data_IF_267585181615
#
_entry.id   IF_267585181615
#
_cell.length_a   1.000
_cell.length_b   1.000
_cell.length_c   1.000
_cell.angle_alpha   90.00
_cell.angle_beta   90.00
_cell.angle_gamma   90.00
#
_symmetry.space_group_name_H-M   'P 1'
#
loop_
_entity.id
_entity.type
_entity.pdbx_description
1 polymer ?
#
# COMPACT_ATOMS: atom_id res chain seq x y z
N UNK A 1 24.36 -29.56 -4.94
CA UNK A 1 24.82 -29.29 -4.17
C UNK A 1 25.06 -27.98 -4.51
N UNK A 2 24.14 -26.96 -3.60
CA UNK A 2 24.34 -25.28 -3.96
C UNK A 2 26.02 -25.15 -2.87
N UNK A 3 27.02 -24.22 -3.47
CA UNK A 3 27.97 -24.06 -2.84
C UNK A 3 27.76 -22.63 -2.37
N UNK A 4 26.92 -22.61 -1.10
CA UNK A 4 26.15 -21.43 -0.73
C UNK A 4 27.80 -20.83 0.36
N UNK A 5 28.16 -19.95 0.86
CA UNK A 5 29.45 -18.96 1.92
C UNK A 5 29.11 -17.76 1.92
N UNK A 6 29.17 -17.21 2.87
CA UNK A 6 29.04 -15.65 3.36
C UNK A 6 29.50 -15.02 2.25
N UNK A 7 29.22 -13.88 2.11
CA UNK A 7 29.65 -12.88 1.45
C UNK A 7 31.27 -12.10 1.64
N UNK A 8 32.08 -12.04 0.69
CA UNK A 8 33.25 -11.38 1.96
C UNK A 8 32.76 -9.85 1.45
N UNK A 9 33.89 -9.23 2.44
CA UNK A 9 33.85 -7.35 2.47
C UNK A 9 33.95 -6.97 1.17
N UNK A 10 34.31 -7.41 0.26
CA UNK A 10 34.08 -6.51 -1.31
C UNK A 10 33.19 -6.43 -1.73
N UNK A 11 32.01 -8.01 -1.45
CA UNK A 11 30.85 -7.95 -2.20
C UNK A 11 30.01 -7.28 -1.04
N UNK A 12 29.97 -7.11 -0.12
CA UNK A 12 29.10 -6.41 0.77
C UNK A 12 28.72 -5.08 0.08
N UNK A 13 29.98 -4.53 0.06
CA UNK A 13 30.55 -3.29 -0.62
C UNK A 13 29.91 -2.77 -2.12
N UNK A 14 29.86 -3.67 -2.73
CA UNK A 14 29.32 -3.34 -4.27
C UNK A 14 27.82 -3.87 -4.52
N UNK A 15 27.49 -4.63 -3.70
CA UNK A 15 26.01 -4.90 -3.28
C UNK A 15 25.17 -4.15 -2.76
N UNK A 16 25.52 -3.30 -1.62
CA UNK A 16 24.71 -2.73 -0.78
C UNK A 16 25.33 -1.16 -0.59
N UNK A 17 24.51 -0.04 -0.51
CA UNK A 17 24.86 1.33 -0.44
C UNK A 17 24.94 1.61 0.97
N UNK A 18 26.05 2.00 1.58
CA UNK A 18 26.63 2.39 3.14
C UNK A 18 25.84 3.87 3.41
N UNK A 19 25.30 3.71 4.42
CA UNK A 19 24.08 5.08 4.56
C UNK A 19 24.63 5.57 5.88
N UNK A 20 24.95 6.72 6.79
CA UNK A 20 25.08 7.18 7.47
C UNK A 20 23.88 6.90 8.49
N UNK A 21 23.35 6.13 9.27
CA UNK A 21 22.02 6.38 9.72
C UNK A 21 21.74 7.59 11.24
N UNK A 22 21.60 8.53 10.67
CA UNK A 22 21.04 9.51 11.19
C UNK A 22 19.80 10.17 11.80
N UNK A 23 18.45 9.31 12.38
CA UNK A 23 17.53 9.82 12.02
C UNK A 23 17.45 11.14 12.92
N UNK A 24 18.36 11.31 14.42
CA UNK A 24 17.89 12.71 15.28
C UNK A 24 18.34 14.05 13.91
N UNK A 25 18.73 13.67 13.06
CA UNK A 25 19.46 14.62 11.93
C UNK A 25 18.34 14.70 11.00
N UNK A 26 17.74 13.66 10.31
CA UNK A 26 16.79 13.57 9.48
C UNK A 26 15.14 14.15 10.08
N UNK A 27 14.67 13.77 11.28
CA UNK A 27 13.86 14.34 11.59
C UNK A 27 14.18 16.38 12.25
N UNK A 28 15.32 16.52 12.11
CA UNK A 28 15.46 17.99 11.56
C UNK A 28 15.25 18.58 10.46
N UNK A 29 15.22 17.77 9.64
CA UNK A 29 15.76 17.95 7.83
C UNK A 29 16.64 18.08 6.96
N UNK A 30 18.07 17.36 7.88
CA UNK A 30 19.02 17.50 8.04
C UNK A 30 19.87 16.56 7.24
N UNK A 31 20.65 16.36 6.70
CA UNK A 31 21.49 15.45 5.63
C UNK A 31 20.23 14.25 5.16
N UNK A 32 18.99 14.79 4.74
CA UNK A 32 18.36 13.50 4.05
C UNK A 32 18.68 13.16 3.48
N UNK A 33 18.34 11.01 3.15
CA UNK A 33 18.91 10.43 2.50
C UNK A 33 18.35 10.71 1.14
N UNK A 34 19.11 10.72 -0.03
CA UNK A 34 18.12 10.40 -1.42
C UNK A 34 18.51 8.93 -1.75
N UNK A 35 18.92 8.24 -0.85
CA UNK A 35 18.93 6.41 -1.67
C UNK A 35 17.45 6.14 -1.16
N UNK A 36 16.61 5.13 -2.10
CA UNK A 36 15.88 4.55 -1.45
C UNK A 36 15.84 3.11 -1.87
N UNK A 37 15.10 2.64 -0.95
CA UNK A 37 15.42 1.01 -0.58
C UNK A 37 15.34 0.73 0.76
N UNK A 38 15.97 -0.82 0.75
CA UNK A 38 15.51 -1.97 2.34
C UNK A 38 16.69 -1.68 2.90
N UNK A 39 16.49 -1.48 4.02
CA UNK A 39 18.12 -1.65 5.20
C UNK A 39 18.20 -2.86 5.54
N UNK A 40 19.16 -3.73 5.14
CA UNK A 40 19.37 -5.22 5.33
C UNK A 40 20.36 -5.49 6.35
N UNK A 41 21.23 -4.37 6.67
CA UNK A 41 21.95 -4.42 8.12
C UNK A 41 22.49 -3.38 8.11
N UNK A 42 23.38 -3.26 9.68
CA UNK A 42 23.76 -2.34 9.83
C UNK A 42 25.70 -2.47 10.32
N UNK A 43 26.58 -1.36 10.07
CA UNK A 43 27.65 -2.00 11.00
C UNK A 43 27.98 -0.11 11.34
N UNK A 44 29.04 -1.27 12.72
CA UNK A 44 29.31 0.70 13.66
C UNK A 44 28.33 0.71 14.67
N UNK A 45 28.19 1.39 15.78
CA UNK A 45 27.23 1.57 16.60
C UNK A 45 26.98 3.14 16.91
N UNK A 46 26.06 3.34 17.78
CA UNK A 46 25.47 4.83 18.10
C UNK A 46 25.61 5.24 17.16
N UNK A 47 26.45 6.68 17.18
CA UNK A 47 26.42 7.92 16.38
C UNK A 47 27.22 7.55 15.09
N UNK A 48 27.79 6.29 14.77
CA UNK A 48 28.30 5.87 13.71
C UNK A 48 28.07 4.54 13.43
N UNK A 49 26.72 4.52 13.58
CA UNK A 49 26.00 3.71 12.77
C UNK A 49 25.58 3.69 10.91
N UNK A 50 26.48 2.76 10.31
CA UNK A 50 25.89 2.42 8.69
C UNK A 50 24.94 1.57 8.50
N UNK A 51 23.97 2.00 7.47
CA UNK A 51 22.62 1.22 7.65
C UNK A 51 23.16 0.28 6.23
N UNK A 52 23.45 -0.52 5.51
CA UNK A 52 23.54 -1.08 4.80
C UNK A 52 22.33 -1.26 4.37
N UNK A 53 22.01 -0.44 2.72
CA UNK A 53 20.67 -0.53 2.30
C UNK A 53 20.33 -1.21 0.19
N UNK A 54 20.12 -2.21 0.31
CA UNK A 54 19.45 -2.64 -1.01
C UNK A 54 18.95 -1.65 -1.88
N UNK A 55 19.26 -0.97 -2.63
CA UNK A 55 18.57 -0.17 -3.47
C UNK A 55 17.56 -0.71 -4.81
N UNK A 56 17.92 -2.26 -4.68
CA UNK A 56 17.21 -3.25 -6.07
C UNK A 56 15.83 -3.23 -5.34
N UNK A 57 14.89 -3.39 -6.87
CA UNK A 57 13.56 -3.52 -6.49
C UNK A 57 13.63 -5.54 -6.44
N UNK A 58 13.88 -5.49 -5.36
CA UNK A 58 13.62 -6.80 -4.94
C UNK A 58 12.65 -7.00 -3.52
N UNK A 59 12.30 -8.14 -3.45
CA UNK A 59 11.05 -8.88 -2.23
C UNK A 59 12.05 -9.39 -1.26
N UNK A 60 11.89 -8.76 0.50
CA UNK A 60 12.37 -9.36 1.27
C UNK A 60 11.51 -10.37 2.23
N UNK A 61 12.11 -11.05 2.59
CA UNK A 61 11.39 -12.51 3.64
C UNK A 61 12.49 -12.08 5.34
N UNK A 62 11.76 -11.63 5.78
CA UNK A 62 12.04 -11.77 7.22
C UNK A 62 11.75 -12.79 8.02
N UNK A 63 12.70 -13.99 7.93
CA UNK A 63 12.36 -15.04 9.68
C UNK A 63 13.00 -15.17 10.77
N UNK A 64 12.38 -15.31 11.73
CA UNK A 64 12.80 -15.28 13.07
C UNK A 64 11.98 -15.78 14.48
N UNK A 65 11.76 -15.50 15.11
CA UNK A 65 11.28 -16.19 16.53
C UNK A 65 10.55 -15.03 17.14
N UNK A 66 9.37 -15.45 17.94
CA UNK A 66 8.69 -14.47 18.62
C UNK A 66 9.69 -13.89 19.84
N UNK A 67 9.78 -12.16 19.47
CA UNK A 67 11.17 -11.43 20.55
C UNK A 67 12.66 -11.25 20.04
N UNK A 68 12.61 -11.75 18.85
CA UNK A 68 13.96 -11.57 18.54
C UNK A 68 14.24 -10.04 17.98
N UNK A 69 13.15 -9.31 18.08
CA UNK A 69 13.82 -7.97 17.64
C UNK A 69 13.49 -7.31 15.73
N UNK A 70 12.49 -7.89 15.25
CA UNK A 70 12.35 -7.79 13.92
C UNK A 70 11.49 -6.58 13.75
N UNK A 71 10.77 -6.09 14.62
CA UNK A 71 10.14 -4.73 14.95
C UNK A 71 11.18 -4.17 14.87
N UNK A 72 11.87 -3.91 15.72
CA UNK A 72 12.78 -2.94 16.47
C UNK A 72 14.12 -3.01 15.59
N UNK A 73 14.37 -3.93 14.99
CA UNK A 73 15.76 -3.77 14.19
C UNK A 73 15.75 -4.00 12.95
N UNK A 74 14.48 -4.31 12.28
CA UNK A 74 14.13 -4.37 10.51
C UNK A 74 13.42 -3.35 10.36
N UNK A 75 11.96 -3.50 11.20
CA UNK A 75 10.76 -2.70 10.42
C UNK A 75 11.03 -1.08 10.95
N UNK A 76 11.19 -1.25 11.84
CA UNK A 76 11.95 0.58 12.27
C UNK A 76 12.25 1.44 11.77
N UNK A 77 13.50 1.01 11.62
CA UNK A 77 14.64 1.24 11.03
C UNK A 77 14.46 1.55 9.12
N UNK A 78 13.57 0.72 8.21
CA UNK A 78 13.31 0.13 7.19
C UNK A 78 11.97 1.94 7.11
N UNK A 79 11.17 1.84 7.98
CA UNK A 79 10.05 2.58 7.96
C UNK A 79 10.80 3.97 7.78
N UNK A 80 11.51 4.05 9.03
CA UNK A 80 12.72 5.53 9.58
C UNK A 80 13.27 5.94 8.04
N UNK A 81 13.96 5.16 7.15
CA UNK A 81 14.32 5.22 6.22
C UNK A 81 13.60 5.86 4.59
N UNK A 82 12.42 4.92 4.60
CA UNK A 82 11.38 5.47 3.91
C UNK A 82 10.89 6.73 4.38
N UNK A 83 10.27 6.79 5.36
CA UNK A 83 10.04 8.54 5.45
C UNK A 83 10.98 9.66 5.52
N UNK A 84 12.26 9.32 5.61
CA UNK A 84 13.36 10.06 5.31
C UNK A 84 13.37 10.58 3.42
N UNK A 85 14.04 9.44 2.90
CA UNK A 85 14.07 9.22 1.76
C UNK A 85 12.90 9.85 1.13
N UNK A 86 11.53 9.84 1.80
CA UNK A 86 10.34 10.06 0.77
C UNK A 86 9.45 9.39 -0.29
N UNK A 87 9.83 8.21 0.41
CA UNK A 87 9.51 6.59 -0.29
C UNK A 87 7.44 6.43 0.39
N UNK A 88 6.67 6.93 -0.11
CA UNK A 88 5.13 6.17 -0.41
C UNK A 88 5.25 4.51 -0.18
N UNK A 89 4.82 3.87 1.14
CA UNK A 89 4.69 2.75 1.62
C UNK A 89 3.63 2.42 2.39
N UNK A 90 3.08 1.30 2.31
CA UNK A 90 1.90 0.16 3.17
C UNK A 90 2.57 -0.33 4.09
N UNK A 91 1.65 -0.52 5.45
CA UNK A 91 2.09 -1.19 6.19
C UNK A 91 0.83 -2.03 7.09
N UNK A 92 0.92 -3.34 7.12
CA UNK A 92 -0.27 -4.09 7.68
C UNK A 92 0.92 -4.13 9.37
N UNK A 93 -0.42 -3.89 9.89
CA UNK A 93 0.01 -3.59 11.19
C UNK A 93 -0.89 -3.92 12.22
N UNK A 94 -0.90 -5.89 13.09
CA UNK A 94 -1.78 -6.42 13.34
C UNK A 94 -1.67 -6.63 14.88
N UNK A 95 -0.92 -5.15 15.64
CA UNK A 95 -0.94 -4.53 16.61
C UNK A 95 -1.05 -3.36 16.92
N UNK A 96 -1.10 -2.58 16.37
CA UNK A 96 -1.10 -1.14 15.84
C UNK A 96 0.02 -0.35 16.65
N UNK A 97 1.04 -1.12 16.73
CA UNK A 97 2.84 -0.58 17.40
C UNK A 97 3.19 0.37 16.02
N UNK A 98 3.11 -0.07 14.55
CA UNK A 98 3.57 0.95 13.83
C UNK A 98 2.85 1.85 13.63
N UNK A 99 1.43 2.12 13.62
CA UNK A 99 0.54 3.36 13.68
C UNK A 99 0.84 3.98 14.50
N UNK A 100 0.97 3.54 16.05
CA UNK A 100 0.93 4.02 17.10
C UNK A 100 2.98 5.22 17.28
N UNK A 101 3.79 4.19 17.25
CA UNK A 101 4.75 4.47 17.31
C UNK A 101 5.61 4.88 16.20
N UNK A 102 5.14 5.48 15.13
CA UNK A 102 5.68 5.81 13.52
C UNK A 102 4.43 6.53 12.95
N UNK A 103 3.29 6.81 13.00
CA UNK A 103 2.33 7.63 12.57
C UNK A 103 2.30 9.00 12.86
N UNK A 104 2.40 9.14 13.94
CA UNK A 104 2.81 10.45 14.25
C UNK A 104 4.68 11.08 14.20
N UNK A 105 5.45 10.53 14.16
CA UNK A 105 6.69 10.65 13.75
C UNK A 105 6.72 10.84 11.83
N UNK A 106 6.07 10.51 11.45
CA UNK A 106 5.86 10.69 9.32
C UNK A 106 5.47 11.87 9.45
N UNK A 107 3.83 12.40 10.05
CA UNK A 107 3.48 13.12 9.72
C UNK A 107 4.05 14.72 10.23
N UNK A 108 4.69 14.31 11.76
CA UNK A 108 5.24 15.41 12.27
C UNK A 108 7.06 15.92 11.77
N UNK A 109 7.63 15.21 11.35
CA UNK A 109 8.71 14.97 10.91
C UNK A 109 9.02 15.04 9.30
N UNK A 110 8.24 14.39 8.70
CA UNK A 110 8.67 14.34 7.36
C UNK A 110 7.81 14.46 6.52
N UNK A 111 6.56 15.50 7.41
CA UNK A 111 5.00 16.23 6.30
C UNK A 111 4.82 15.14 5.69
N UNK A 112 4.19 13.66 5.91
CA UNK A 112 3.75 12.41 5.27
C UNK A 112 2.29 12.75 5.81
N UNK A 113 1.24 12.28 4.65
CA UNK A 113 -0.27 12.21 4.68
C UNK A 113 0.00 10.48 5.28
N UNK A 114 -0.95 10.49 6.32
CA UNK A 114 -0.55 9.34 7.12
C UNK A 114 -2.43 8.98 6.96
N UNK A 115 -3.18 7.83 6.67
CA UNK A 115 -4.26 7.71 6.45
C UNK A 115 -3.96 5.87 6.71
N UNK A 116 -5.08 5.67 8.41
CA UNK A 116 -4.86 4.33 9.40
C UNK A 116 -6.64 3.89 8.96
N UNK A 117 -6.26 2.45 8.10
CA UNK A 117 -7.52 1.74 8.30
C UNK A 117 -7.42 0.98 9.71
N UNK A 118 -8.63 1.06 10.04
CA UNK A 118 -8.30 0.40 11.46
C UNK A 118 -10.25 -0.52 11.32
N UNK A 119 -9.42 -2.10 10.86
CA UNK A 119 -10.53 -2.63 10.68
C UNK A 119 -11.21 -3.16 12.36
N UNK A 120 -10.50 -3.08 13.32
CA UNK A 120 -10.72 -3.82 14.47
C UNK A 120 -11.77 -2.34 15.64
N UNK A 121 -11.47 -1.27 15.15
CA UNK A 121 -12.54 0.01 15.67
C UNK A 121 -12.67 0.91 14.64
N UNK A 122 -13.96 0.60 13.43
CA UNK A 122 -14.31 0.99 12.40
C UNK A 122 -14.63 2.66 12.86
N UNK A 123 -14.68 3.15 14.03
CA UNK A 123 -15.51 4.36 14.32
C UNK A 123 -13.96 5.04 14.72
N UNK A 124 -12.66 4.78 14.38
CA UNK A 124 -11.69 5.31 14.83
C UNK A 124 -10.65 5.25 13.28
N UNK A 125 -11.16 4.71 12.62
CA UNK A 125 -10.67 4.61 11.13
C UNK A 125 -10.36 5.81 10.39
N UNK A 126 -9.45 5.82 9.53
CA UNK A 126 -9.85 6.99 8.46
C UNK A 126 -10.87 6.32 7.22
N UNK A 127 -11.69 7.32 6.94
CA UNK A 127 -12.14 6.99 5.64
C UNK A 127 -11.57 6.15 4.47
N UNK A 128 -12.01 5.25 3.83
CA UNK A 128 -11.76 4.93 2.44
C UNK A 128 -13.00 4.44 1.86
N UNK A 129 -13.46 5.14 0.43
CA UNK A 129 -14.04 5.28 -0.63
C UNK A 129 -13.34 4.12 -1.87
N UNK A 130 -13.54 2.80 -1.50
CA UNK A 130 -13.25 1.39 -2.50
C UNK A 130 -13.86 2.27 -3.91
N UNK A 131 -14.34 3.15 -3.95
CA UNK A 131 -15.33 3.33 -5.53
C UNK A 131 -14.05 4.73 -5.95
N UNK A 132 -13.40 5.15 -5.15
CA UNK A 132 -13.11 6.77 -5.28
C UNK A 132 -12.34 7.09 -6.41
N UNK A 133 -11.61 5.80 -7.09
CA UNK A 133 -11.10 5.84 -8.61
C UNK A 133 -11.57 6.03 -9.63
N UNK A 134 -12.91 5.44 -9.28
CA UNK A 134 -14.27 5.41 -10.70
C UNK A 134 -14.79 6.99 -10.66
N UNK A 135 -15.36 7.13 -9.13
CA UNK A 135 -15.87 8.36 -9.03
C UNK A 135 -14.88 9.56 -9.93
N UNK A 136 -13.54 9.58 -9.05
CA UNK A 136 -12.47 10.55 -10.11
C UNK A 136 -12.53 10.85 -11.27
N UNK A 137 -12.39 9.45 -11.70
CA UNK A 137 -12.60 9.54 -13.64
C UNK A 137 -14.17 9.83 -14.10
N UNK A 138 -14.77 9.93 -13.35
CA UNK A 138 -16.16 9.97 -13.48
C UNK A 138 -16.45 11.26 -13.69
N UNK A 139 -15.89 11.89 -12.47
CA UNK A 139 -15.86 13.03 -12.42
C UNK A 139 -15.20 14.45 -13.87
N UNK A 140 -14.21 13.68 -13.87
CA UNK A 140 -13.32 14.11 -15.03
C UNK A 140 -14.03 14.27 -16.73
N UNK A 141 -14.65 12.86 -16.82
CA UNK A 141 -15.40 12.70 -17.62
C UNK A 141 -16.79 13.63 -18.06
N UNK A 142 -17.34 14.24 -16.69
CA UNK A 142 -18.74 15.10 -16.52
C UNK A 142 -18.39 16.20 -16.83
N UNK A 143 -16.99 16.39 -16.66
CA UNK A 143 -17.02 17.64 -16.68
C UNK A 143 -16.30 17.98 -18.00
N UNK A 144 -15.79 17.09 -18.91
CA UNK A 144 -15.44 17.14 -20.11
C UNK A 144 -16.01 16.42 -21.12
N UNK A 145 -16.93 16.00 -21.43
CA UNK A 145 -17.76 14.36 -22.21
C UNK A 145 -16.74 14.23 -23.47
N UNK A 146 -15.61 14.97 -23.99
CA UNK A 146 -15.16 14.67 -24.78
C UNK A 146 -13.19 13.64 -24.81
N UNK A 147 -13.63 14.00 -23.25
CA UNK A 147 -12.13 13.21 -22.61
C UNK A 147 -12.78 11.53 -22.06
N UNK A 148 -13.04 10.86 -23.75
CA UNK A 148 -13.28 9.43 -23.58
C UNK A 148 -11.91 8.28 -22.59
N UNK A 149 -11.16 8.98 -22.69
CA UNK A 149 -9.79 8.66 -22.11
C UNK A 149 -10.13 8.28 -20.16
N UNK A 150 -10.75 9.44 -19.92
CA UNK A 150 -10.97 9.22 -18.54
C UNK A 150 -12.42 8.31 -18.50
N UNK A 151 -13.13 8.65 -19.36
CA UNK A 151 -14.31 7.38 -19.21
C UNK A 151 -13.69 6.03 -18.96
N UNK A 152 -13.38 5.96 -20.13
CA UNK A 152 -12.38 4.33 -19.76
C UNK A 152 -11.65 4.04 -18.79
N UNK A 153 -11.04 4.98 -18.12
CA UNK A 153 -10.43 4.42 -16.89
C UNK A 153 -11.38 4.54 -15.56
N UNK A 154 -12.80 5.53 -15.32
CA UNK A 154 -13.68 4.61 -14.60
C UNK A 154 -14.43 3.45 -14.89
N UNK A 155 -14.60 3.14 -16.39
CA UNK A 155 -14.92 1.79 -16.38
C UNK A 155 -13.77 0.54 -16.12
N UNK A 156 -12.54 0.78 -16.33
CA UNK A 156 -11.74 0.29 -15.98
C UNK A 156 -11.39 0.06 -14.15
N UNK A 157 -12.37 0.66 -13.89
CA UNK A 157 -11.77 0.46 -12.05
C UNK A 157 -12.84 -0.14 -11.13
N UNK A 158 -14.64 0.55 -12.27
CA UNK A 158 -15.30 0.19 -12.18
C UNK A 158 -15.11 -1.48 -11.81
N UNK A 159 -14.64 -2.20 -13.37
CA UNK A 159 -14.34 -3.54 -13.30
C UNK A 159 -13.36 -4.28 -12.16
N UNK A 160 -12.38 -3.81 -11.98
CA UNK A 160 -11.45 -3.77 -11.43
C UNK A 160 -12.15 -4.26 -10.05
N UNK A 161 -12.61 -3.66 -9.57
CA UNK A 161 -13.59 -3.00 -8.25
C UNK A 161 -14.62 -4.35 -7.80
N UNK A 162 -15.32 -4.55 -9.28
CA UNK A 162 -16.40 -5.59 -9.08
C UNK A 162 -15.79 -6.95 -9.31
N UNK A 163 -14.41 -7.28 -10.10
CA UNK A 163 -13.69 -8.23 -9.79
C UNK A 163 -13.04 -8.87 -8.53
N UNK A 164 -12.83 -7.61 -7.91
CA UNK A 164 -12.02 -8.19 -6.57
C UNK A 164 -12.70 -8.38 -5.76
N UNK A 165 -14.19 -7.97 -5.60
CA UNK A 165 -15.18 -7.91 -4.64
C UNK A 165 -15.46 -9.78 -5.25
N UNK A 166 -15.67 -10.09 -5.92
CA UNK A 166 -17.11 -10.99 -6.48
C UNK A 166 -15.71 -12.34 -6.19
N UNK A 167 -14.37 -11.92 -6.47
CA UNK A 167 -13.35 -13.07 -6.44
C UNK A 167 -12.44 -13.11 -4.92
N UNK A 168 -13.61 -12.27 -4.07
CA UNK A 168 -12.57 -12.20 -2.61
C UNK A 168 -12.52 -13.48 -1.61
N UNK A 169 -13.82 -14.31 -2.56
CA UNK A 169 -14.12 -15.86 -1.63
C UNK A 169 -13.34 -16.93 -1.90
N UNK A 170 -12.83 -17.14 -3.09
CA UNK A 170 -12.62 -18.19 -4.00
C UNK A 170 -10.55 -18.88 -3.89
N UNK A 171 -9.90 -19.05 -3.03
CA UNK A 171 -8.52 -19.13 -3.16
C UNK A 171 -8.22 -19.53 -4.41
N UNK A 172 -8.73 -20.19 -5.89
CA UNK A 172 -8.39 -20.59 -6.71
C UNK A 172 -9.20 -19.81 -8.16
N UNK A 173 -8.81 -18.37 -8.07
CA UNK A 173 -8.75 -17.67 -9.23
C UNK A 173 -9.51 -17.94 -10.53
N UNK A 174 -9.24 -19.19 -10.73
CA UNK A 174 -9.05 -19.50 -12.42
C UNK A 174 -10.31 -21.00 -12.40
N UNK A 175 -10.72 -21.73 -11.36
CA UNK A 175 -11.64 -22.72 -11.58
C UNK A 175 -12.98 -22.64 -11.28
N UNK A 176 -13.67 -21.40 -11.90
CA UNK A 176 -15.43 -21.47 -11.83
C UNK A 176 -15.96 -22.79 -12.46
N UNK A 177 -15.41 -23.45 -13.18
CA UNK A 177 -16.09 -24.58 -13.85
C UNK A 177 -17.49 -24.27 -14.59
N UNK A 178 -18.42 -25.38 -13.94
CA UNK A 178 -19.86 -24.87 -14.89
C UNK A 178 -20.70 -23.35 -14.40
N UNK A 179 -19.66 -22.90 -13.11
CA UNK A 179 -20.02 -21.89 -12.84
C UNK A 179 -19.71 -20.04 -13.14
N UNK A 180 -18.55 -20.42 -14.39
CA UNK A 180 -17.95 -19.06 -14.68
C UNK A 180 -18.94 -18.10 -15.55
N UNK A 181 -20.06 -18.20 -15.74
CA UNK A 181 -20.93 -17.68 -16.36
C UNK A 181 -21.97 -17.10 -15.59
N UNK A 182 -22.17 -17.30 -14.23
CA UNK A 182 -22.61 -17.19 -12.90
C UNK A 182 -22.16 -15.77 -12.39
N UNK A 183 -20.56 -15.99 -12.45
CA UNK A 183 -19.33 -15.09 -11.75
C UNK A 183 -19.46 -13.88 -12.51
N UNK A 184 -19.40 -14.19 -14.04
CA UNK A 184 -19.34 -13.52 -15.17
C UNK A 184 -19.95 -12.13 -15.43
N UNK A 185 -21.55 -13.01 -15.12
CA UNK A 185 -22.68 -11.75 -14.95
C UNK A 185 -23.10 -11.09 -13.95
N UNK A 186 -22.51 -11.67 -12.28
CA UNK A 186 -21.87 -10.83 -11.74
C UNK A 186 -21.42 -9.63 -11.64
N UNK A 187 -20.22 -10.00 -11.30
CA UNK A 187 -19.90 -8.76 -12.39
C UNK A 187 -19.69 -7.96 -13.02
N UNK A 188 -20.30 -8.48 -14.21
CA UNK A 188 -20.76 -7.67 -15.38
C UNK A 188 -22.25 -6.50 -14.74
N UNK A 189 -22.73 -7.35 -13.54
CA UNK A 189 -24.05 -5.98 -12.73
C UNK A 189 -23.59 -5.83 -11.89
N UNK A 190 -22.50 -5.89 -11.07
CA UNK A 190 -21.86 -5.27 -10.44
C UNK A 190 -21.28 -3.83 -10.48
N UNK A 191 -20.29 -4.20 -11.68
CA UNK A 191 -19.90 -2.92 -12.41
C UNK A 191 -20.67 -2.12 -13.38
N UNK A 192 -21.77 -2.17 -13.63
CA UNK A 192 -22.83 -1.73 -14.30
C UNK A 192 -23.51 -0.66 -13.14
N UNK A 193 -23.48 -1.57 -11.84
CA UNK A 193 -24.45 -0.59 -10.89
C UNK A 193 -23.16 0.68 -10.63
N UNK A 194 -22.57 0.15 -10.38
CA UNK A 194 -21.37 1.17 -9.88
C UNK A 194 -20.77 2.35 -10.84
N UNK A 195 -20.83 2.03 -12.10
CA UNK A 195 -20.66 3.24 -12.62
C UNK A 195 -22.01 3.98 -12.77
N UNK A 196 -23.32 3.40 -13.07
CA UNK A 196 -24.13 4.07 -13.15
C UNK A 196 -24.44 5.17 -11.66
N UNK A 197 -24.25 4.32 -10.48
CA UNK A 197 -23.81 5.47 -9.32
C UNK A 197 -23.06 6.47 -9.86
N UNK A 198 -21.69 6.40 -10.22
CA UNK A 198 -20.81 7.07 -10.37
C UNK A 198 -20.86 7.97 -11.38
N UNK A 199 -22.24 7.69 -12.26
CA UNK A 199 -22.12 8.75 -13.22
C UNK A 199 -23.58 9.90 -12.72
N UNK A 200 -25.05 9.10 -12.32
CA UNK A 200 -25.42 9.69 -11.76
C UNK A 200 -26.00 10.09 -10.29
N UNK A 201 -25.52 9.57 -9.28
CA UNK A 201 -25.61 9.59 -8.02
C UNK A 201 -25.11 10.86 -7.57
N UNK A 202 -25.87 11.24 -6.40
CA UNK A 202 -25.09 12.39 -5.53
C UNK A 202 -23.57 12.01 -5.02
N UNK A 203 -22.84 12.89 -5.22
CA UNK A 203 -21.53 13.02 -4.64
C UNK A 203 -21.70 12.35 -3.23
N UNK A 204 -22.37 12.15 -2.06
CA UNK A 204 -22.28 11.84 -0.65
C UNK A 204 -22.82 10.41 -1.06
N UNK A 205 -23.28 10.16 -2.01
CA UNK A 205 -24.15 8.67 -2.48
C UNK A 205 -22.55 7.86 -3.31
N UNK A 206 -21.97 8.46 -3.76
CA UNK A 206 -20.92 7.16 -4.18
C UNK A 206 -20.05 6.71 -3.44
N UNK A 207 -20.63 5.38 -3.28
CA UNK A 207 -19.54 4.53 -2.20
C UNK A 207 -20.54 3.03 -2.05
N UNK A 208 -19.71 1.92 -1.84
CA UNK A 208 -20.38 0.70 -1.89
C UNK A 208 -21.48 0.10 -1.06
N UNK A 209 -21.84 1.05 -0.43
CA UNK A 209 -22.92 0.38 -0.02
C UNK A 209 -24.39 0.94 -0.48
N UNK A 210 -24.67 2.21 -1.33
CA UNK A 210 -25.52 2.45 -1.95
C UNK A 210 -25.91 1.36 -3.51
N UNK A 211 -23.92 1.33 -3.51
CA UNK A 211 -24.49 0.25 -4.61
C UNK A 211 -24.82 -1.03 -4.65
N UNK A 212 -24.98 -1.63 -3.00
CA UNK A 212 -25.46 -2.89 -2.69
C UNK A 212 -26.97 -2.69 -2.32
N UNK A 213 -27.73 -1.14 -1.90
CA UNK A 213 -28.78 -1.15 -1.50
C UNK A 213 -29.50 -1.20 -3.05
N UNK A 214 -29.08 -0.24 -4.25
CA UNK A 214 -29.24 -0.37 -5.45
C UNK A 214 -29.48 -2.18 -6.19
N UNK A 215 -28.62 -2.71 -6.06
CA UNK A 215 -28.92 -4.28 -6.49
C UNK A 215 -30.25 -5.02 -5.25
N UNK A 216 -30.22 -4.75 -4.32
CA UNK A 216 -31.33 -5.69 -3.18
C UNK A 216 -32.79 -4.86 -4.05
N UNK A 217 -32.90 -3.08 -4.55
CA UNK A 217 -33.83 -3.14 -4.67
C UNK A 217 -33.85 -3.18 -5.98
N UNK A 218 -33.26 -4.05 -7.04
CA UNK A 218 -33.97 -4.25 -8.51
C UNK A 218 -33.93 -5.62 -8.36
#
# INVERSE_FOLDING_TARGET
HGTARWATKTEIKRTFIPLPFEPELWRQGKNLPTVQGTVVGCRGSGKKTIALVDDGDVHTLMIGAAGVGKTAYFLYPNIELACASGMSFISTDTKGDVARNYGTIAKKYYDYNVSVLDLRNPTRSDENNILHLVNKYMDIYLSDKNNLSAKAKAEKYAKITAKTIINIGDGDIHNYGQNAFFYDAAEGLLASVILLLAEFGDKNERHIVSVFKLIQDL
#
